data_IF_469385195972
#
_entry.id   IF_469385195972
#
_cell.length_a   1.000
_cell.length_b   1.000
_cell.length_c   1.000
_cell.angle_alpha   90.00
_cell.angle_beta   90.00
_cell.angle_gamma   90.00
#
_symmetry.space_group_name_H-M   'P 1'
#
loop_
_entity.id
_entity.type
_entity.pdbx_description
1 polymer ?
#
# COMPACT_ATOMS: atom_id res chain seq x y z
N UNK A 1 6.15 11.70 -51.77
CA UNK A 1 7.28 11.96 -51.98
C UNK A 1 7.63 12.68 -50.05
N UNK A 2 7.12 11.72 -48.82
CA UNK A 2 7.83 11.90 -47.79
C UNK A 2 8.00 10.39 -47.10
N UNK A 3 9.00 9.81 -47.00
CA UNK A 3 9.52 8.93 -46.10
C UNK A 3 9.18 8.48 -44.93
N UNK A 4 8.34 7.58 -44.61
CA UNK A 4 7.95 6.86 -43.65
C UNK A 4 8.89 6.05 -42.57
N UNK A 5 9.81 7.37 -41.99
CA UNK A 5 10.08 6.47 -40.37
C UNK A 5 9.90 5.87 -40.04
N UNK A 6 10.07 4.29 -39.77
CA UNK A 6 9.57 3.93 -38.86
C UNK A 6 10.26 4.06 -37.74
N UNK A 7 9.69 4.56 -36.50
CA UNK A 7 10.06 5.00 -35.36
C UNK A 7 9.98 3.58 -34.97
N UNK A 8 10.41 2.79 -33.74
CA UNK A 8 10.45 1.81 -33.04
C UNK A 8 9.74 2.07 -31.95
N UNK A 9 8.64 1.59 -31.39
CA UNK A 9 8.11 1.91 -30.69
C UNK A 9 8.78 1.03 -29.37
N UNK A 10 8.94 2.30 -28.64
CA UNK A 10 9.83 1.73 -26.90
C UNK A 10 9.30 0.47 -26.52
N UNK A 11 10.53 -0.47 -25.87
CA UNK A 11 10.08 -1.54 -25.53
C UNK A 11 8.37 -1.78 -24.33
N UNK A 12 7.19 -1.98 -24.70
CA UNK A 12 6.58 -1.47 -23.78
C UNK A 12 6.31 -2.71 -22.54
N UNK A 13 7.27 -3.39 -22.15
CA UNK A 13 7.63 -5.24 -21.19
C UNK A 13 7.82 -4.86 -20.28
N UNK A 14 8.21 -3.89 -19.21
CA UNK A 14 8.31 -3.45 -17.45
C UNK A 14 6.83 -3.76 -17.13
N UNK A 15 6.01 -4.56 -16.86
CA UNK A 15 4.63 -4.24 -16.37
C UNK A 15 5.59 -4.49 -14.64
N UNK A 16 5.51 -3.51 -13.55
CA UNK A 16 5.77 -3.83 -12.17
C UNK A 16 5.27 -5.12 -11.73
N UNK A 17 5.75 -5.23 -10.85
CA UNK A 17 5.81 -6.51 -10.31
C UNK A 17 4.46 -6.76 -9.33
N UNK A 18 4.22 -5.97 -8.76
CA UNK A 18 2.54 -5.94 -8.59
C UNK A 18 1.44 -6.32 -9.16
N UNK A 19 1.93 -5.87 -10.85
CA UNK A 19 0.85 -5.78 -11.67
C UNK A 19 1.06 -7.17 -12.32
N UNK A 20 0.68 -8.10 -11.81
CA UNK A 20 0.75 -9.88 -12.60
C UNK A 20 1.53 -9.81 -13.33
N UNK A 21 2.18 -10.67 -13.30
CA UNK A 21 3.57 -11.64 -13.71
C UNK A 21 4.50 -10.98 -15.05
N UNK A 22 5.59 -11.87 -15.40
CA UNK A 22 6.84 -12.66 -14.70
C UNK A 22 7.93 -12.05 -14.81
N UNK A 23 9.01 -12.45 -13.75
CA UNK A 23 10.40 -11.69 -14.07
C UNK A 23 11.29 -13.11 -13.78
N UNK A 24 12.65 -12.88 -13.77
CA UNK A 24 13.72 -13.85 -14.12
C UNK A 24 14.21 -13.27 -12.74
N UNK A 25 14.45 -13.99 -11.62
CA UNK A 25 15.71 -12.95 -10.50
C UNK A 25 16.87 -14.13 -9.97
N UNK A 26 17.99 -14.09 -10.30
CA UNK A 26 18.60 -14.57 -9.74
C UNK A 26 19.19 -14.00 -8.08
N UNK A 27 18.27 -14.41 -7.34
CA UNK A 27 18.52 -13.72 -5.51
C UNK A 27 18.45 -14.51 -4.42
N UNK A 28 19.06 -15.32 -3.95
CA UNK A 28 18.72 -16.14 -3.04
C UNK A 28 17.81 -16.11 -1.97
N UNK A 29 16.62 -16.63 -2.30
CA UNK A 29 15.32 -16.13 -1.27
C UNK A 29 15.85 -16.73 0.48
N UNK A 30 15.90 -15.97 1.25
CA UNK A 30 15.84 -16.49 2.98
C UNK A 30 14.50 -16.87 3.04
N UNK A 31 14.54 -18.18 3.58
CA UNK A 31 14.43 -19.44 4.23
C UNK A 31 12.75 -19.16 4.09
N UNK A 32 12.04 -18.42 3.59
CA UNK A 32 10.22 -18.44 3.49
C UNK A 32 9.41 -19.54 4.60
N UNK A 33 9.72 -20.48 5.38
CA UNK A 33 9.02 -21.65 6.03
C UNK A 33 7.97 -20.78 7.03
N UNK A 34 7.67 -19.75 7.27
CA UNK A 34 6.74 -18.86 8.03
C UNK A 34 5.56 -17.95 7.22
N UNK A 35 6.02 -17.78 5.81
CA UNK A 35 5.33 -16.52 5.27
C UNK A 35 4.09 -16.80 4.98
N UNK A 36 3.09 -16.20 4.94
CA UNK A 36 1.80 -16.17 4.03
C UNK A 36 1.86 -15.86 2.57
N UNK A 37 2.99 -15.28 2.19
CA UNK A 37 3.37 -15.28 0.96
C UNK A 37 4.12 -15.99 0.11
N UNK A 38 3.43 -16.40 -1.09
CA UNK A 38 4.38 -16.90 -2.34
C UNK A 38 5.86 -16.77 -2.58
N UNK A 39 6.69 -17.77 -2.97
CA UNK A 39 7.61 -17.19 -3.44
C UNK A 39 7.53 -16.01 -4.43
N UNK A 40 6.91 -16.03 -5.28
CA UNK A 40 6.70 -14.86 -6.32
C UNK A 40 6.51 -13.53 -6.03
N UNK A 41 5.49 -13.59 -4.63
CA UNK A 41 5.09 -12.23 -4.10
C UNK A 41 6.04 -11.80 -3.21
N UNK A 42 6.90 -12.45 -2.46
CA UNK A 42 8.40 -12.02 -1.83
C UNK A 42 9.08 -11.42 -2.56
N UNK A 43 9.08 -12.00 -3.80
CA UNK A 43 10.23 -11.19 -5.08
C UNK A 43 9.56 -9.93 -5.43
N UNK A 44 8.34 -9.95 -5.31
CA UNK A 44 7.82 -8.71 -5.75
C UNK A 44 8.08 -7.74 -4.45
N UNK A 45 7.49 -7.81 -3.58
CA UNK A 45 7.88 -6.98 -2.19
C UNK A 45 9.50 -7.00 -1.59
N UNK A 46 10.28 -7.81 -2.50
CA UNK A 46 11.76 -7.08 -2.63
C UNK A 46 12.26 -6.54 -3.09
N UNK A 47 12.06 -6.45 -4.53
CA UNK A 47 11.69 -5.30 -5.43
C UNK A 47 11.26 -4.37 -5.10
N UNK A 48 9.83 -4.17 -4.47
CA UNK A 48 9.21 -3.28 -3.99
C UNK A 48 10.48 -1.68 -2.95
N UNK A 49 10.85 -3.38 -2.21
CA UNK A 49 11.56 -2.70 -1.37
C UNK A 49 12.57 -1.74 -1.26
N UNK A 50 13.59 -2.49 -2.34
CA UNK A 50 14.77 -2.01 -2.90
C UNK A 50 14.52 -0.60 -4.07
N UNK A 51 13.40 -0.44 -4.58
CA UNK A 51 12.68 1.01 -5.37
C UNK A 51 12.98 1.72 -4.19
N UNK A 52 12.07 1.69 -3.27
CA UNK A 52 11.43 2.60 -1.82
C UNK A 52 12.71 2.44 -0.98
N UNK A 53 13.70 2.14 -1.19
CA UNK A 53 15.08 2.31 -0.57
C UNK A 53 16.49 3.10 -0.95
N UNK A 54 16.07 3.04 -2.20
CA UNK A 54 16.88 4.13 -3.33
C UNK A 54 17.14 5.73 -2.94
N UNK A 55 15.71 5.97 -2.40
CA UNK A 55 14.80 7.09 -1.91
C UNK A 55 14.74 7.05 -0.48
N UNK A 56 14.90 6.13 0.13
CA UNK A 56 14.73 5.88 1.45
C UNK A 56 15.89 4.65 2.29
N UNK A 57 17.01 5.15 2.00
CA UNK A 57 18.11 4.20 2.99
C UNK A 57 17.37 3.13 4.28
N UNK A 58 17.54 1.87 3.64
CA UNK A 58 17.79 1.01 5.12
C UNK A 58 15.81 0.84 4.86
N UNK A 59 15.11 1.09 4.67
CA UNK A 59 13.32 0.60 4.08
C UNK A 59 13.63 -0.79 3.60
N UNK A 60 14.25 -1.30 2.43
CA UNK A 60 14.53 -2.95 2.31
C UNK A 60 14.33 -3.53 3.66
N UNK A 61 15.63 -3.56 3.90
CA UNK A 61 16.14 -4.08 5.36
C UNK A 61 15.11 -4.28 6.16
N UNK A 62 14.29 -3.22 6.18
CA UNK A 62 13.19 -3.36 7.46
C UNK A 62 12.05 -3.70 6.81
N UNK A 63 11.44 -3.63 5.76
CA UNK A 63 10.21 -4.27 5.54
C UNK A 63 10.77 -5.86 5.26
N UNK A 64 11.79 -6.38 4.77
CA UNK A 64 12.24 -7.79 4.94
C UNK A 64 12.05 -8.39 6.47
N UNK A 65 12.47 -7.60 7.29
CA UNK A 65 11.98 -8.26 8.68
C UNK A 65 10.63 -7.99 9.48
N UNK A 66 9.88 -7.50 8.32
CA UNK A 66 8.67 -7.44 9.13
C UNK A 66 7.41 -8.81 9.31
N UNK A 67 6.86 -8.41 10.26
CA UNK A 67 5.82 -9.80 10.37
C UNK A 67 4.44 -8.86 9.68
N UNK A 68 4.30 -9.03 8.77
CA UNK A 68 3.17 -8.96 7.78
C UNK A 68 1.78 -9.83 8.55
N UNK A 69 0.67 -8.52 8.55
CA UNK A 69 -0.40 -9.23 9.41
C UNK A 69 0.06 -8.85 10.93
N UNK A 70 1.21 -9.04 11.35
CA UNK A 70 1.39 -8.67 12.79
C UNK A 70 0.32 -9.32 13.87
N UNK A 71 0.08 -9.25 15.04
CA UNK A 71 -0.44 -10.94 15.38
C UNK A 71 -1.69 -11.47 14.85
N UNK A 72 -2.26 -11.02 14.03
CA UNK A 72 -3.46 -11.46 13.08
C UNK A 72 -3.44 -12.51 12.34
N UNK A 73 -4.24 -13.61 12.59
CA UNK A 73 -4.08 -14.28 12.02
C UNK A 73 -4.91 -14.82 10.56
N UNK A 74 -4.19 -15.24 9.37
CA UNK A 74 -4.67 -15.44 8.06
C UNK A 74 -6.13 -16.41 8.41
N UNK A 75 -7.01 -15.65 7.82
CA UNK A 75 -8.50 -16.23 7.35
C UNK A 75 -8.75 -16.82 5.95
N UNK A 76 -9.27 -18.00 5.72
CA UNK A 76 -9.36 -17.95 4.56
C UNK A 76 -11.08 -18.12 4.13
N UNK A 77 -11.77 -17.66 5.15
CA UNK A 77 -13.34 -17.16 5.74
C UNK A 77 -13.26 -15.73 5.74
N UNK A 78 -13.94 -15.06 5.11
CA UNK A 78 -14.05 -13.54 4.86
C UNK A 78 -13.49 -12.99 3.70
N UNK A 79 -13.47 -13.32 2.39
CA UNK A 79 -12.78 -12.25 1.29
C UNK A 79 -12.94 -10.78 1.48
N UNK A 80 -11.97 -10.03 1.61
CA UNK A 80 -12.63 -8.32 0.90
C UNK A 80 -11.86 -7.78 -0.09
N UNK A 81 -12.99 -6.89 -0.89
CA UNK A 81 -11.70 -6.28 -2.27
C UNK A 81 -10.87 -5.30 -1.30
N UNK A 82 -9.37 -5.30 -1.57
CA UNK A 82 -8.47 -4.56 -0.79
C UNK A 82 -8.19 -3.63 -1.73
N UNK A 83 -8.45 -1.98 -1.81
CA UNK A 83 -7.86 -0.59 -2.19
C UNK A 83 -6.23 -0.51 -2.01
N UNK A 84 -5.73 -0.63 -3.20
CA UNK A 84 -4.10 -0.82 -2.89
C UNK A 84 -3.56 0.69 -3.60
N UNK A 85 -4.17 1.61 -4.20
CA UNK A 85 -4.31 2.92 -4.79
C UNK A 85 -4.48 3.88 -3.49
N UNK A 86 -3.46 4.66 -3.53
CA UNK A 86 -3.48 5.73 -2.34
C UNK A 86 -4.27 6.82 -2.54
N UNK A 87 -5.11 7.66 -1.26
CA UNK A 87 -5.86 8.79 -1.52
C UNK A 87 -5.28 9.46 -2.77
N UNK A 88 -6.25 10.49 -3.73
CA UNK A 88 -6.30 11.08 -4.60
C UNK A 88 -6.11 9.99 -5.74
N UNK A 89 -6.13 8.81 -5.98
CA UNK A 89 -6.18 8.08 -7.37
C UNK A 89 -7.33 7.65 -7.03
N UNK A 90 -9.08 8.34 -7.58
CA UNK A 90 -9.96 8.49 -7.78
C UNK A 90 -11.11 7.24 -6.85
N UNK A 91 -10.15 6.99 -5.31
CA UNK A 91 -10.23 6.30 -4.30
C UNK A 91 -12.25 6.28 -3.96
N UNK A 92 -12.47 7.30 -3.79
CA UNK A 92 -13.60 7.69 -3.59
C UNK A 92 -14.77 7.65 -4.57
N UNK A 93 -14.08 7.81 -5.67
CA UNK A 93 -15.39 7.28 -7.01
C UNK A 93 -15.79 5.95 -6.71
N UNK A 94 -14.01 5.03 -6.60
CA UNK A 94 -14.18 3.32 -6.25
C UNK A 94 -15.38 3.41 -5.20
N UNK A 95 -15.05 4.39 -4.30
CA UNK A 95 -15.76 3.81 -3.35
C UNK A 95 -17.42 3.91 -3.55
N UNK A 96 -17.90 5.05 -3.84
CA UNK A 96 -19.44 5.53 -4.60
C UNK A 96 -19.83 4.50 -5.20
N UNK A 97 -19.18 3.67 -6.25
CA UNK A 97 -19.27 2.23 -7.29
C UNK A 97 -19.42 1.70 -6.18
N UNK A 98 -18.68 1.20 -5.59
CA UNK A 98 -18.96 -0.28 -4.31
C UNK A 98 -20.64 -0.02 -4.00
N UNK A 99 -20.67 1.34 -3.00
CA UNK A 99 -21.60 1.46 -2.84
C UNK A 99 -23.12 1.39 -3.36
N UNK A 100 -22.81 1.93 -4.98
CA UNK A 100 -24.02 1.58 -5.92
C UNK A 100 -24.32 -0.03 -5.71
N UNK A 101 -23.68 -0.60 -5.64
CA UNK A 101 -23.59 -2.22 -5.80
C UNK A 101 -24.11 -3.01 -4.93
N UNK A 102 -24.41 -2.14 -3.91
CA UNK A 102 -24.95 -2.26 -2.50
C UNK A 102 -24.04 -3.32 -1.41
N UNK A 103 -22.68 -2.77 -2.07
CA UNK A 103 -21.40 -3.93 -0.87
C UNK A 103 -21.67 -2.21 0.15
N UNK A 104 -20.72 -2.90 1.20
CA UNK A 104 -20.51 -2.53 2.45
C UNK A 104 -18.96 -1.91 2.22
N UNK A 105 -18.63 -0.36 2.27
CA UNK A 105 -17.13 -0.05 1.78
C UNK A 105 -16.80 1.05 3.30
N UNK A 106 -15.22 0.38 3.54
CA UNK A 106 -15.20 1.47 4.32
C UNK A 106 -13.92 2.31 3.33
N UNK A 107 -14.16 3.76 3.67
CA UNK A 107 -13.52 4.66 3.22
C UNK A 107 -13.14 5.96 4.27
N UNK A 108 -11.83 6.23 4.27
CA UNK A 108 -11.16 7.28 5.18
C UNK A 108 -11.97 8.70 5.80
N UNK A 109 -12.93 8.78 4.77
CA UNK A 109 -13.85 9.94 4.96
C UNK A 109 -15.11 9.93 5.28
N UNK A 110 -15.82 8.25 5.97
CA UNK A 110 -16.68 8.05 6.58
C UNK A 110 -17.12 8.43 8.05
N UNK A 111 -17.30 9.11 9.04
CA UNK A 111 -17.38 9.18 9.86
C UNK A 111 -17.60 10.51 10.45
N UNK A 112 -18.28 11.29 11.35
CA UNK A 112 -17.91 12.26 12.40
C UNK A 112 -16.85 11.42 13.50
N UNK A 113 -15.53 12.62 14.20
CA UNK A 113 -14.85 12.22 14.83
C UNK A 113 -15.45 10.82 15.95
N UNK A 114 -16.31 11.21 16.68
CA UNK A 114 -16.94 10.05 17.45
C UNK A 114 -17.43 8.73 16.65
N UNK A 115 -16.75 7.57 16.93
CA UNK A 115 -17.20 6.21 16.41
C UNK A 115 -16.62 5.85 15.54
N UNK A 116 -15.16 6.32 15.58
CA UNK A 116 -14.37 5.53 14.14
C UNK A 116 -13.74 4.42 15.22
N UNK A 117 -14.13 2.97 15.17
CA UNK A 117 -12.99 2.11 15.65
C UNK A 117 -12.11 1.70 16.04
N UNK A 118 -11.73 1.52 17.60
CA UNK A 118 -10.18 1.77 17.75
C UNK A 118 -9.01 1.26 17.09
N UNK A 119 -9.15 0.60 16.48
CA UNK A 119 -8.07 -0.49 15.23
C UNK A 119 -8.05 0.81 13.86
N UNK A 120 -9.00 1.01 13.61
CA UNK A 120 -9.20 2.23 12.69
C UNK A 120 -7.91 3.58 12.81
N UNK A 121 -8.33 3.90 14.10
CA UNK A 121 -7.38 5.03 14.70
C UNK A 121 -6.22 4.32 15.09
N UNK A 122 -5.72 3.46 15.30
CA UNK A 122 -4.66 2.86 15.46
C UNK A 122 -3.96 3.32 14.41
N UNK A 123 -4.31 2.32 13.32
CA UNK A 123 -3.76 2.26 11.94
C UNK A 123 -3.64 3.52 11.02
N UNK A 124 -4.53 4.50 11.59
CA UNK A 124 -3.91 6.10 11.47
C UNK A 124 -3.09 6.91 11.59
N UNK A 125 -2.76 6.30 12.91
CA UNK A 125 -2.09 6.32 13.89
C UNK A 125 -0.52 6.05 13.01
N UNK A 126 -0.69 4.81 13.15
CA UNK A 126 0.86 4.04 12.31
C UNK A 126 1.04 4.68 11.28
N UNK A 127 0.53 5.25 10.41
CA UNK A 127 0.49 6.29 9.17
C UNK A 127 0.81 7.42 9.11
N UNK A 128 0.24 8.03 9.98
CA UNK A 128 0.45 9.58 10.30
C UNK A 128 1.34 9.79 11.38
N UNK A 129 1.51 9.44 12.39
CA UNK A 129 2.22 9.79 13.34
C UNK A 129 4.01 9.59 13.39
N UNK A 130 4.46 10.15 13.91
CA UNK A 130 6.38 9.64 14.11
C UNK A 130 5.73 8.93 15.73
N UNK A 131 6.59 7.58 15.93
CA UNK A 131 6.64 6.54 16.72
C UNK A 131 7.55 6.89 17.87
N UNK A 132 7.71 6.64 18.98
CA UNK A 132 9.21 6.81 20.27
C UNK A 132 9.78 5.36 19.44
N UNK A 133 10.91 5.72 19.62
CA UNK A 133 11.75 5.27 18.54
C UNK A 133 12.24 5.44 17.22
N UNK A 134 11.41 6.40 16.80
CA UNK A 134 11.31 6.53 15.02
C UNK A 134 10.83 5.30 14.09
N UNK A 135 11.16 5.17 13.24
CA UNK A 135 10.81 3.94 11.80
C UNK A 135 10.80 2.86 12.78
N UNK A 136 11.76 2.40 13.64
CA UNK A 136 11.62 0.94 14.47
C UNK A 136 10.87 0.56 15.21
N UNK A 137 10.21 1.74 16.19
CA UNK A 137 8.68 1.38 17.03
C UNK A 137 7.95 1.56 16.44
N UNK A 138 7.66 2.39 15.08
CA UNK A 138 7.00 2.58 14.63
C UNK A 138 6.55 1.01 13.87
N UNK A 139 7.60 0.73 13.57
CA UNK A 139 7.00 -0.94 12.71
C UNK A 139 6.71 -2.10 13.79
N UNK A 140 7.61 -1.77 15.10
CA UNK A 140 6.94 -2.86 16.77
C UNK A 140 5.66 -2.83 17.15
N UNK A 141 5.22 -1.45 16.24
CA UNK A 141 3.97 -0.70 16.54
C UNK A 141 2.75 -1.23 15.76
N UNK A 142 3.52 -2.17 14.48
CA UNK A 142 2.57 -2.58 13.50
C UNK A 142 2.80 -4.06 13.60
N UNK A 143 4.02 -4.58 14.05
CA UNK A 143 3.78 -5.78 14.42
C UNK A 143 3.03 -6.36 15.46
N UNK A 144 2.63 -5.45 16.28
CA UNK A 144 1.81 -5.46 17.73
C UNK A 144 0.45 -5.45 16.67
N UNK A 145 0.15 -5.39 15.63
CA UNK A 145 -1.50 -4.65 15.73
C UNK A 145 -2.12 -5.88 15.42
N UNK A 146 -3.10 -6.42 15.31
CA UNK A 146 -3.95 -7.34 14.66
C UNK A 146 -4.47 -6.95 13.28
N UNK A 147 -4.06 -7.36 12.17
CA UNK A 147 -4.82 -7.02 11.44
C UNK A 147 -6.29 -7.89 10.92
N UNK A 148 -6.55 -9.05 11.58
CA UNK A 148 -7.68 -9.66 11.04
C UNK A 148 -8.59 -8.74 11.84
N UNK A 149 -8.49 -7.72 12.75
CA UNK A 149 -10.13 -7.11 13.25
C UNK A 149 -10.51 -6.05 12.10
N UNK A 150 -10.07 -5.85 10.86
CA UNK A 150 -10.65 -5.38 9.71
C UNK A 150 -11.03 -5.77 9.35
N UNK A 151 -11.52 -7.46 9.22
CA UNK A 151 -12.30 -8.05 8.74
C UNK A 151 -13.58 -8.32 9.15
N UNK A 152 -13.38 -7.96 10.33
CA UNK A 152 -14.75 -8.04 11.85
C UNK A 152 -15.73 -7.11 11.23
N UNK A 153 -15.30 -6.15 10.48
CA UNK A 153 -16.18 -4.77 10.84
C UNK A 153 -17.50 -4.87 9.55
N UNK A 154 -18.06 -6.06 8.54
CA UNK A 154 -18.15 -6.42 8.09
C UNK A 154 -17.93 -5.92 6.74
N UNK A 155 -17.12 -4.65 6.35
CA UNK A 155 -17.24 -4.36 4.84
C UNK A 155 -16.63 -5.19 3.78
N UNK A 156 -16.98 -5.18 2.55
CA UNK A 156 -16.55 -5.72 1.52
C UNK A 156 -15.51 -4.96 0.56
N UNK A 157 -15.19 -4.11 1.17
CA UNK A 157 -14.48 -3.29 0.35
C UNK A 157 -13.71 -2.10 1.49
N UNK A 158 -12.15 -2.28 1.56
CA UNK A 158 -11.31 -1.52 2.25
C UNK A 158 -10.43 -0.45 1.14
N UNK A 159 -10.70 1.07 1.80
CA UNK A 159 -10.80 1.41 0.24
C UNK A 159 -9.47 2.93 1.27
N UNK A 160 -8.54 3.42 0.34
CA UNK A 160 -8.01 4.79 1.14
C UNK A 160 -7.14 4.42 2.08
N UNK A 161 -6.39 5.74 2.21
CA UNK A 161 -5.68 6.00 3.50
C UNK A 161 -6.60 5.33 5.09
N UNK A 162 -6.16 4.23 5.52
CA UNK A 162 -5.01 3.84 5.83
C UNK A 162 -4.77 2.30 5.04
N UNK A 163 -5.44 2.04 4.46
CA UNK A 163 -5.42 0.68 4.08
C UNK A 163 -4.56 0.50 2.96
N UNK A 164 -4.33 1.70 1.84
CA UNK A 164 -3.70 1.83 0.82
C UNK A 164 -1.87 1.60 1.35
N UNK A 165 -1.46 2.46 2.57
CA UNK A 165 -0.30 2.17 3.10
C UNK A 165 0.10 1.35 4.15
N UNK A 166 -1.49 -0.06 4.25
CA UNK A 166 -1.14 -0.97 4.80
C UNK A 166 -1.32 -2.49 4.14
N UNK A 167 -1.73 -1.96 2.98
CA UNK A 167 -1.99 -3.07 2.16
C UNK A 167 -1.63 -4.35 2.28
N UNK A 168 -0.38 -4.76 2.74
CA UNK A 168 0.50 -6.00 2.32
C UNK A 168 -0.14 -6.70 3.97
N UNK A 169 0.07 -6.08 4.59
CA UNK A 169 -0.36 -6.67 6.12
C UNK A 169 -1.83 -7.25 6.50
N UNK A 170 -2.68 -6.07 5.57
CA UNK A 170 -4.30 -6.96 5.45
C UNK A 170 -4.61 -8.01 4.09
N UNK A 171 -3.66 -7.68 3.85
CA UNK A 171 -3.36 -9.04 2.64
C UNK A 171 -2.97 -10.54 3.38
N UNK A 172 -1.55 -10.23 3.47
CA UNK A 172 -1.52 -11.41 4.66
C UNK A 172 -2.18 -11.83 5.45
N UNK A 173 -3.32 -11.24 5.95
CA UNK A 173 -4.76 -11.89 7.08
C UNK A 173 -5.92 -12.09 6.41
N UNK A 174 -5.80 -11.73 4.56
CA UNK A 174 -7.04 -11.93 4.09
C UNK A 174 -6.12 -12.55 2.78
N UNK A 175 -5.49 -13.80 2.60
CA UNK A 175 -4.62 -14.04 1.29
C UNK A 175 -5.59 -14.14 -0.14
N UNK A 176 -7.07 -14.48 0.10
CA UNK A 176 -7.96 -14.58 -0.86
C UNK A 176 -8.85 -13.66 -1.09
N UNK A 177 -8.57 -12.09 -0.62
CA UNK A 177 -9.15 -10.96 -0.92
C UNK A 177 -8.18 -10.97 -2.40
N UNK A 178 -9.32 -9.99 -3.13
CA UNK A 178 -9.16 -9.28 -4.35
C UNK A 178 -8.72 -7.73 -4.43
N UNK A 179 -7.73 -7.30 -4.91
CA UNK A 179 -7.10 -6.19 -4.88
C UNK A 179 -7.09 -5.28 -5.91
N UNK A 180 -7.67 -4.13 -6.03
CA UNK A 180 -7.75 -3.13 -6.96
C UNK A 180 -6.82 -1.76 -6.67
N UNK A 181 -5.83 -1.75 -8.05
CA UNK A 181 -5.30 -0.55 -7.66
C UNK A 181 -5.81 0.41 -8.54
N UNK A 182 -5.51 1.67 -7.91
CA UNK A 182 -6.62 2.51 -8.80
C UNK A 182 -5.01 3.62 -8.72
N UNK A 183 -4.94 4.30 -10.12
CA UNK A 183 -3.69 4.63 -9.88
C UNK A 183 -3.95 6.55 -10.93
N UNK A 184 -2.66 7.10 -11.15
CA UNK A 184 -2.66 8.49 -11.55
C UNK A 184 -1.31 8.64 -11.95
N UNK A 185 -0.97 9.57 -13.37
CA UNK A 185 0.05 10.04 -13.20
C UNK A 185 0.69 10.34 -12.17
N UNK A 186 2.15 9.86 -11.62
CA UNK A 186 2.44 10.44 -10.83
C UNK A 186 2.96 11.76 -9.79
N UNK A 187 3.20 13.10 -11.09
CA UNK A 187 3.24 14.18 -11.19
C UNK A 187 2.11 15.12 -11.23
N UNK A 188 0.90 14.61 -11.78
CA UNK A 188 -0.30 14.52 -11.22
C UNK A 188 -0.97 14.16 -9.96
N UNK A 189 -0.23 12.97 -9.25
CA UNK A 189 -0.45 12.21 -7.79
C UNK A 189 -0.11 13.19 -6.84
N UNK A 190 1.21 13.66 -7.05
CA UNK A 190 2.30 14.35 -5.48
C UNK A 190 1.22 15.93 -6.01
N UNK A 191 1.09 16.28 -6.85
CA UNK A 191 0.17 17.96 -6.72
C UNK A 191 -0.92 17.80 -6.29
N UNK A 192 -1.79 16.82 -6.84
CA UNK A 192 -3.17 17.03 -6.17
C UNK A 192 -3.06 16.34 -4.51
N UNK A 193 -2.38 15.41 -4.51
CA UNK A 193 -2.07 14.78 -3.09
C UNK A 193 -1.83 16.19 -1.75
N UNK A 194 -0.73 17.16 -2.42
CA UNK A 194 -0.19 18.28 -1.70
C UNK A 194 -1.34 19.13 -1.50
N UNK A 195 -1.52 19.56 -2.18
CA UNK A 195 -3.04 20.16 -2.63
C UNK A 195 -4.20 19.67 -1.68
N UNK A 196 -4.24 18.87 -1.52
CA UNK A 196 -5.65 18.00 -0.67
C UNK A 196 -5.59 18.58 0.89
N UNK A 197 -4.08 17.57 1.31
CA UNK A 197 -3.38 18.07 2.97
C UNK A 197 -1.93 17.44 2.79
N UNK A 198 -1.38 18.59 3.15
CA UNK A 198 0.34 18.50 3.46
C UNK A 198 0.70 17.29 4.87
N UNK A 199 0.09 17.02 5.58
CA UNK A 199 -0.09 15.89 6.02
C UNK A 199 -0.26 15.07 6.10
N UNK A 200 -0.53 14.56 4.65
CA UNK A 200 -0.53 13.48 4.15
C UNK A 200 0.82 12.73 4.02
N UNK A 201 0.84 11.44 4.64
CA UNK A 201 1.87 10.07 4.49
C UNK A 201 2.21 9.98 3.00
N UNK A 202 4.05 9.73 3.07
CA UNK A 202 4.21 9.31 1.60
C UNK A 202 3.56 7.85 1.19
N UNK A 203 3.69 7.63 0.03
CA UNK A 203 3.35 6.99 -0.93
C UNK A 203 3.48 5.35 -0.57
N UNK A 204 4.24 5.13 0.37
CA UNK A 204 4.89 4.05 0.67
C UNK A 204 3.91 3.47 1.96
N UNK A 205 4.76 1.86 1.60
CA UNK A 205 3.92 0.86 2.91
C UNK A 205 4.39 1.34 4.15
N UNK A 206 3.38 1.40 5.25
CA UNK A 206 3.81 1.49 6.74
C UNK A 206 4.86 2.95 6.32
N UNK A 207 4.28 3.90 6.22
CA UNK A 207 5.12 5.05 6.38
C UNK A 207 5.49 5.86 7.31
N UNK A 208 4.99 5.24 8.67
CA UNK A 208 5.24 5.49 9.84
C UNK A 208 5.69 6.70 10.50
N UNK A 209 4.60 8.24 9.56
CA UNK A 209 5.11 9.27 9.86
C UNK A 209 5.62 10.35 9.12
N UNK A 210 6.72 9.46 8.12
CA UNK A 210 7.23 10.27 6.86
C UNK A 210 6.17 10.86 6.15
N UNK A 211 6.13 12.22 5.85
CA UNK A 211 5.29 12.88 5.33
C UNK A 211 5.62 13.27 3.76
N UNK A 212 4.85 13.09 2.80
CA UNK A 212 4.93 14.08 1.65
C UNK A 212 5.25 15.51 1.25
N UNK A 213 4.51 15.78 1.88
CA UNK A 213 5.35 17.61 2.12
C UNK A 213 6.71 18.04 2.63
N UNK A 214 7.40 17.21 3.35
CA UNK A 214 8.67 16.87 3.77
C UNK A 214 9.69 16.50 2.38
N UNK A 215 9.23 16.14 1.40
CA UNK A 215 10.11 15.49 0.48
C UNK A 215 9.93 16.57 -1.09
N UNK A 216 11.12 16.13 -1.42
CA UNK A 216 11.37 17.16 -2.57
C UNK A 216 10.11 16.49 -3.75
N UNK A 217 9.61 16.95 -4.77
CA UNK A 217 8.53 16.90 -5.64
C UNK A 217 9.21 15.60 -6.67
N UNK A 218 10.35 15.53 -6.85
CA UNK A 218 10.81 14.51 -7.75
C UNK A 218 10.81 13.08 -6.56
N UNK A 219 11.32 13.37 -5.30
CA UNK A 219 11.82 12.56 -4.57
C UNK A 219 10.01 11.46 -4.19
N UNK A 220 9.31 12.25 -4.66
CA UNK A 220 7.60 12.11 -3.93
C UNK A 220 6.92 11.48 -5.50
N UNK A 221 7.61 11.80 -6.83
CA UNK A 221 7.11 11.00 -7.58
C UNK A 221 7.72 9.70 -7.91
N UNK A 222 8.81 9.52 -7.64
CA UNK A 222 9.67 8.23 -7.80
C UNK A 222 9.21 7.50 -6.76
N UNK A 223 8.86 7.61 -5.62
CA UNK A 223 8.65 6.95 -4.50
C UNK A 223 6.65 6.53 -4.55
N UNK A 224 6.32 7.29 -5.61
CA UNK A 224 4.72 6.56 -5.90
C UNK A 224 4.73 5.94 -7.19
N UNK A 225 5.94 5.81 -8.04
CA UNK A 225 6.06 4.63 -9.37
C UNK A 225 6.45 3.41 -8.75
#
# INVERSE_FOLDING_TARGET
CFEAGATELPNSGQTSCLIQHRANSSKTLLDTQDSVFSEQQWKCISQYGASVDAELPGFAQVLEKRRFGGIGNPTLEGSVVLGAGFGTTATRSLAAFGRQLGLQVHHCKQGKADGIPPFWAQLMNLTKSGHPGGPVGCLEASDALNFSEALSFGDDMLLDTPVAEHFLDLYAVSPRSKVILTDRDAEDWVKARLEWDESMAAPMHAPCGVKLAKMSADKAVRLYE
#
